data_IF_513447576204
#
_entry.id   IF_513447576204
#
_cell.length_a   1.000
_cell.length_b   1.000
_cell.length_c   1.000
_cell.angle_alpha   90.00
_cell.angle_beta   90.00
_cell.angle_gamma   90.00
#
_symmetry.space_group_name_H-M   'P 1'
#
loop_
_entity.id
_entity.type
_entity.pdbx_description
1 polymer ?
#
# COMPACT_ATOMS: atom_id res chain seq x y z
N UNK A 1 2.57 -12.17 7.74
CA UNK A 1 2.55 -10.78 7.69
C UNK A 1 1.56 -10.03 8.17
N UNK A 2 1.76 -8.94 8.97
CA UNK A 2 0.72 -7.80 8.82
C UNK A 2 0.85 -6.35 8.47
N UNK A 3 -0.05 -6.94 6.66
CA UNK A 3 0.28 -5.20 6.23
C UNK A 3 -0.21 -4.10 6.93
N UNK A 4 -0.90 -4.05 7.64
CA UNK A 4 -1.47 -2.67 8.48
C UNK A 4 -0.16 -2.23 9.18
N UNK A 5 0.48 -3.36 9.51
CA UNK A 5 1.58 -3.12 10.59
C UNK A 5 2.92 -2.63 9.43
N UNK A 6 2.69 -2.52 8.45
CA UNK A 6 3.55 -2.18 7.08
C UNK A 6 3.47 -0.65 6.37
N UNK A 7 2.52 0.21 7.28
CA UNK A 7 2.19 1.70 6.70
C UNK A 7 2.58 2.28 7.82
N UNK A 8 2.73 3.66 7.61
CA UNK A 8 3.37 4.70 8.35
C UNK A 8 2.24 4.80 9.30
N UNK A 9 2.45 5.73 10.82
CA UNK A 9 1.42 5.55 11.72
C UNK A 9 0.47 7.07 11.21
N UNK A 10 0.84 7.73 10.11
CA UNK A 10 0.01 8.93 9.82
C UNK A 10 -0.45 8.48 8.27
N UNK A 11 -1.16 7.12 8.39
CA UNK A 11 -1.47 6.18 7.20
C UNK A 11 -2.86 5.59 8.08
N UNK A 12 -4.00 6.35 6.96
CA UNK A 12 -5.36 5.75 7.54
C UNK A 12 -6.08 4.77 6.02
N UNK A 13 -6.58 3.61 6.50
CA UNK A 13 -6.24 2.54 5.21
C UNK A 13 -8.18 2.65 5.30
N UNK A 14 -8.76 3.04 4.19
CA UNK A 14 -10.14 2.57 3.46
C UNK A 14 -10.43 1.26 2.65
N UNK A 15 -9.25 1.07 2.23
CA UNK A 15 -9.47 -0.56 1.93
C UNK A 15 -8.45 -1.39 1.58
N UNK A 16 -8.04 -2.51 2.49
CA UNK A 16 -7.02 -3.31 2.02
C UNK A 16 -7.96 -4.48 1.45
N UNK A 17 -7.54 -5.14 0.26
CA UNK A 17 -7.93 -6.55 -0.24
C UNK A 17 -6.78 -7.40 -1.02
N UNK A 18 -6.73 -8.47 -0.82
CA UNK A 18 -5.50 -9.79 -0.80
C UNK A 18 -6.48 -10.88 -2.04
N UNK A 19 -6.06 -10.61 -2.84
CA UNK A 19 -6.74 -11.68 -4.21
C UNK A 19 -6.10 -12.89 -3.82
N UNK A 20 -6.97 -13.82 -4.77
CA UNK A 20 -6.64 -15.20 -5.03
C UNK A 20 -5.17 -15.29 -5.79
N UNK A 21 -4.86 -13.96 -6.63
CA UNK A 21 -4.34 -14.53 -7.44
C UNK A 21 -2.63 -13.92 -6.77
N UNK A 22 -2.76 -13.47 -5.62
CA UNK A 22 -1.53 -12.79 -4.57
C UNK A 22 -1.36 -11.50 -5.41
N UNK A 23 -2.34 -10.97 -5.55
CA UNK A 23 -2.47 -8.88 -5.96
C UNK A 23 -2.85 -8.88 -4.67
N UNK A 24 -2.44 -7.59 -3.94
CA UNK A 24 -2.56 -6.95 -3.29
C UNK A 24 -3.05 -5.20 -3.78
N UNK A 25 -4.58 -5.07 -3.10
CA UNK A 25 -4.88 -3.69 -3.14
C UNK A 25 -5.26 -2.70 -1.74
N UNK A 26 -4.17 -1.31 -1.77
CA UNK A 26 -4.50 -0.82 -0.72
C UNK A 26 -4.81 0.60 -0.91
N UNK A 27 -5.96 0.78 -0.32
CA UNK A 27 -6.21 2.33 -0.68
C UNK A 27 -6.93 2.83 0.85
N UNK A 28 -6.17 4.46 0.83
CA UNK A 28 -7.06 5.42 2.01
C UNK A 28 -5.99 6.72 1.95
N UNK A 29 -5.57 7.42 3.04
CA UNK A 29 -4.98 8.50 3.24
C UNK A 29 -4.30 8.61 4.09
N UNK A 30 -2.56 9.40 3.65
CA UNK A 30 -1.25 9.50 4.28
C UNK A 30 -0.95 11.08 3.97
N UNK A 31 0.11 11.66 5.49
CA UNK A 31 0.27 12.48 4.81
C UNK A 31 1.93 12.02 4.41
N UNK A 32 2.30 11.35 4.30
CA UNK A 32 3.86 10.77 3.99
C UNK A 32 3.37 9.68 2.36
N UNK A 33 2.22 9.76 1.99
CA UNK A 33 1.70 8.72 0.61
C UNK A 33 2.87 8.25 -0.16
N UNK A 34 3.59 9.20 -0.90
CA UNK A 34 4.59 9.15 -1.71
C UNK A 34 5.67 8.33 -1.37
N UNK A 35 5.90 7.22 -0.06
CA UNK A 35 7.11 6.90 0.43
C UNK A 35 6.18 4.96 0.54
N UNK A 36 4.74 5.06 0.14
CA UNK A 36 4.58 3.65 0.74
C UNK A 36 4.57 2.85 -0.06
N UNK A 37 4.84 2.87 -1.18
CA UNK A 37 5.64 1.34 -2.43
C UNK A 37 7.03 1.11 -1.70
N UNK A 38 7.69 1.91 -1.84
CA UNK A 38 9.16 1.39 -1.04
C UNK A 38 8.55 0.87 0.43
N UNK A 39 8.31 1.54 1.36
CA UNK A 39 7.58 0.90 2.32
C UNK A 39 7.04 -0.65 2.40
N UNK A 40 6.22 -0.76 1.55
CA UNK A 40 5.38 -1.77 1.22
C UNK A 40 6.60 -3.07 0.90
N UNK A 41 7.29 -2.70 -0.04
CA UNK A 41 8.34 -3.55 -0.51
C UNK A 41 9.07 -3.91 0.87
N UNK A 42 9.47 -2.97 1.30
CA UNK A 42 10.68 -3.28 2.26
C UNK A 42 9.88 -4.19 3.43
N UNK A 43 9.00 -3.82 4.08
CA UNK A 43 8.18 -4.48 5.02
C UNK A 43 7.49 -5.62 4.90
N UNK A 44 6.68 -5.79 4.30
CA UNK A 44 5.66 -7.09 3.48
C UNK A 44 5.62 -8.26 3.03
N UNK A 45 7.45 -7.95 2.02
CA UNK A 45 8.12 -8.88 1.22
C UNK A 45 7.02 -8.10 -0.63
N UNK A 46 6.36 -7.44 -0.03
CA UNK A 46 5.98 -7.46 -1.40
C UNK A 46 6.55 -6.71 -2.78
N UNK A 47 6.25 -7.17 -4.00
CA UNK A 47 6.84 -6.97 -5.75
C UNK A 47 5.72 -6.14 -5.98
N UNK A 48 6.73 -5.09 -7.13
CA UNK A 48 5.72 -4.34 -7.70
C UNK A 48 4.59 -3.76 -7.34
N UNK A 49 5.20 -3.17 -6.15
CA UNK A 49 3.96 -1.89 -5.24
C UNK A 49 4.37 -0.80 -6.21
N UNK A 50 2.95 -0.15 -6.54
CA UNK A 50 3.10 1.02 -7.60
C UNK A 50 1.49 1.55 -7.11
N UNK A 51 1.73 2.98 -7.37
CA UNK A 51 0.32 3.09 -6.98
C UNK A 51 -0.59 3.35 -8.42
N UNK A 52 -2.04 3.24 -8.34
CA UNK A 52 -2.75 2.81 -9.03
C UNK A 52 -3.32 4.60 -9.65
N UNK A 53 -2.09 4.68 -10.82
CA UNK A 53 -2.52 6.57 -11.26
C UNK A 53 -1.29 7.53 -10.13
N UNK A 54 -2.06 8.36 -9.57
CA UNK A 54 -0.81 9.01 -8.22
C UNK A 54 -1.69 9.28 -7.40
N UNK A 55 -0.77 10.08 -6.35
CA UNK A 55 -1.49 10.75 -5.12
C UNK A 55 -2.17 11.98 -5.19
N UNK A 56 -3.51 12.39 -4.56
CA UNK A 56 -4.26 13.36 -5.02
C UNK A 56 -4.12 13.50 -3.34
N UNK A 57 -3.99 15.03 -3.54
CA UNK A 57 -4.43 15.98 -2.01
C UNK A 57 -5.89 16.03 -1.64
N UNK A 58 -6.31 16.23 -0.43
CA UNK A 58 -7.72 16.12 -0.31
C UNK A 58 -7.63 17.01 1.42
N UNK A 59 -8.05 18.09 0.91
CA UNK A 59 -8.58 19.58 1.12
C UNK A 59 -8.94 19.57 2.69
N UNK A 60 -10.28 18.47 2.84
CA UNK A 60 -10.34 18.54 3.61
C UNK A 60 -9.40 18.10 5.05
N UNK A 61 -9.26 16.99 4.62
CA UNK A 61 -8.20 16.14 5.77
C UNK A 61 -6.81 16.82 5.55
N UNK A 62 -6.35 17.54 4.87
CA UNK A 62 -5.01 17.84 4.32
C UNK A 62 -4.14 16.75 4.34
N UNK A 63 -4.65 15.63 3.92
CA UNK A 63 -4.00 14.58 3.37
C UNK A 63 -3.82 14.23 1.70
N UNK A 64 -2.99 12.97 1.56
CA UNK A 64 -2.94 12.55 0.45
C UNK A 64 -3.76 11.24 -0.08
N UNK A 65 -4.87 11.36 -0.70
CA UNK A 65 -5.70 10.03 -0.97
C UNK A 65 -4.59 9.10 -1.98
N UNK A 66 -4.52 7.95 -1.63
CA UNK A 66 -3.93 7.11 -2.53
C UNK A 66 -4.29 5.46 -2.89
N UNK A 67 -3.89 4.68 -3.69
CA UNK A 67 -4.35 3.48 -4.27
C UNK A 67 -2.95 2.87 -4.45
N UNK A 68 -2.63 1.63 -4.23
CA UNK A 68 -1.14 0.88 -3.91
C UNK A 68 -2.16 -0.42 -4.50
N UNK A 69 -1.73 -0.81 -6.02
CA UNK A 69 -1.34 -2.83 -5.98
C UNK A 69 -0.12 -2.42 -5.74
N UNK A 70 -0.03 -3.97 -5.66
CA UNK A 70 1.48 -4.94 -5.33
C UNK A 70 0.79 -6.32 -5.50
N UNK A 71 2.04 -6.99 -5.63
CA UNK A 71 1.93 -8.50 -5.32
C UNK A 71 2.95 -9.28 -4.61
N UNK A 72 2.34 -10.20 -4.02
CA UNK A 72 3.10 -10.80 -2.98
C UNK A 72 3.99 -11.96 -3.11
N UNK A 73 5.61 -11.20 -2.92
CA UNK A 73 6.74 -12.23 -2.51
C UNK A 73 6.07 -13.39 -3.11
N UNK A 74 5.91 -14.77 -3.96
CA UNK A 74 5.92 -16.68 -3.70
C UNK A 74 7.28 -16.59 -3.35
N UNK A 75 8.33 -16.87 -2.70
CA UNK A 75 9.09 -17.85 -2.55
C UNK A 75 8.77 -19.01 -3.18
N UNK A 76 8.95 -19.64 -4.02
CA UNK A 76 8.33 -20.74 -4.60
C UNK A 76 9.23 -21.77 -3.56
N UNK A 77 8.81 -22.93 -2.75
CA UNK A 77 9.08 -23.51 -1.56
C UNK A 77 9.74 -24.70 -2.95
N UNK A 78 10.86 -24.62 -3.15
CA UNK A 78 11.30 -25.46 -3.75
C UNK A 78 12.26 -27.22 -3.37
#
# INVERSE_FOLDING_TARGET
ENLTACVNHDTWLDHLEIRSDQVINLSGMSLTASDLPSLLMRCANLQKAAFQGGVQFESESGMDRFSVTATRHMESDK
#
